data_IF_312155720629
#
_entry.id   IF_312155720629
#
_cell.length_a   1.000
_cell.length_b   1.000
_cell.length_c   1.000
_cell.angle_alpha   90.00
_cell.angle_beta   90.00
_cell.angle_gamma   90.00
#
_symmetry.space_group_name_H-M   'P 1'
#
loop_
_entity.id
_entity.type
_entity.pdbx_description
1 polymer ?
#
# COMPACT_ATOMS: atom_id res chain seq x y z
N UNK A 1 -16.44 20.19 20.90
CA UNK A 1 -15.31 19.81 20.76
C UNK A 1 -14.45 20.65 20.33
N UNK A 2 -14.05 21.37 20.84
CA UNK A 2 -13.08 22.53 20.47
C UNK A 2 -11.23 21.88 20.54
N UNK A 3 -10.99 21.50 19.40
CA UNK A 3 -9.29 21.15 19.21
C UNK A 3 -8.40 22.16 20.27
N UNK A 4 -7.22 21.53 20.66
CA UNK A 4 -6.27 22.66 21.27
C UNK A 4 -5.57 23.25 20.59
N UNK A 5 -5.44 24.29 20.58
CA UNK A 5 -4.58 25.50 19.75
C UNK A 5 -3.61 25.13 20.29
N UNK A 6 -2.70 24.13 19.53
CA UNK A 6 -1.18 23.97 19.80
C UNK A 6 0.02 24.29 19.61
N UNK A 7 -0.39 25.15 18.91
CA UNK A 7 0.37 26.48 18.50
C UNK A 7 1.39 25.70 17.16
N UNK A 8 1.30 24.34 17.01
CA UNK A 8 2.21 23.53 16.17
C UNK A 8 1.57 23.59 14.53
N UNK A 9 1.85 23.87 13.53
CA UNK A 9 1.38 23.52 12.69
C UNK A 9 1.64 22.20 12.70
N UNK A 10 -0.05 21.33 12.40
CA UNK A 10 0.28 20.18 11.95
C UNK A 10 0.21 19.34 10.99
N UNK A 11 1.49 18.78 10.79
CA UNK A 11 1.85 18.60 9.04
C UNK A 11 0.40 17.80 7.98
N UNK A 12 0.48 18.72 6.55
CA UNK A 12 -0.32 17.90 5.84
C UNK A 12 -0.14 17.00 4.95
N UNK A 13 -0.86 15.90 5.37
CA UNK A 13 -0.35 14.49 5.02
C UNK A 13 -0.91 14.34 3.71
N UNK A 14 -0.81 14.14 2.30
CA UNK A 14 -1.52 13.95 1.02
C UNK A 14 -1.38 12.01 1.16
N UNK A 15 -2.96 12.14 0.35
CA UNK A 15 -2.98 10.10 0.70
C UNK A 15 -3.76 10.05 -0.93
N UNK A 16 -2.99 9.22 -2.22
CA UNK A 16 -3.54 9.24 -3.35
C UNK A 16 -5.37 8.43 -2.62
N UNK A 17 -6.19 8.22 -3.87
CA UNK A 17 -7.34 7.28 -3.80
C UNK A 17 -7.97 6.14 -5.21
N UNK A 18 -9.10 5.91 -4.60
CA UNK A 18 -9.25 4.93 -5.73
C UNK A 18 -10.51 5.29 -6.43
N UNK A 19 -10.38 4.51 -7.37
CA UNK A 19 -11.22 5.00 -8.59
C UNK A 19 -12.28 4.30 -8.77
N UNK A 20 -13.55 4.37 -8.76
CA UNK A 20 -15.00 3.83 -8.53
C UNK A 20 -15.45 3.91 -9.81
N UNK A 21 -15.59 3.33 -11.13
CA UNK A 21 -16.36 3.58 -12.26
C UNK A 21 -17.79 4.00 -11.74
N UNK A 22 -18.52 4.58 -12.91
CA UNK A 22 -19.48 4.62 -12.73
C UNK A 22 -20.56 3.11 -13.17
N UNK A 23 -21.43 2.84 -12.03
CA UNK A 23 -22.29 1.66 -12.52
C UNK A 23 -23.48 1.70 -13.14
N UNK A 24 -24.12 1.32 -12.73
CA UNK A 24 -25.69 0.80 -13.68
C UNK A 24 -26.45 1.72 -12.66
N UNK A 25 -26.64 2.18 -11.44
CA UNK A 25 -27.16 3.36 -10.70
C UNK A 25 -26.03 4.03 -9.80
N UNK A 26 -24.90 4.32 -9.78
CA UNK A 26 -23.82 5.10 -9.27
C UNK A 26 -23.01 5.87 -10.23
N UNK A 27 -23.23 6.77 -9.70
CA UNK A 27 -21.74 8.15 -10.09
C UNK A 27 -20.74 7.80 -10.43
N UNK A 28 -19.47 7.75 -10.46
CA UNK A 28 -18.36 7.76 -10.58
C UNK A 28 -17.64 8.24 -9.14
N UNK A 29 -17.28 7.72 -8.66
CA UNK A 29 -16.48 8.02 -7.17
C UNK A 29 -15.46 8.19 -7.11
N UNK A 30 -14.48 8.80 -6.28
CA UNK A 30 -13.19 8.85 -6.09
C UNK A 30 -13.47 8.22 -3.47
N UNK A 31 -12.75 6.94 -3.32
CA UNK A 31 -12.55 6.62 -2.27
C UNK A 31 -11.20 6.25 -1.45
N UNK A 32 -11.18 6.55 -0.40
CA UNK A 32 -10.25 6.41 0.63
C UNK A 32 -11.02 5.39 1.73
N UNK A 33 -10.27 4.03 2.65
CA UNK A 33 -10.66 3.91 3.43
C UNK A 33 -10.88 4.03 4.67
N UNK A 34 -11.36 4.64 5.02
CA UNK A 34 -11.52 5.29 6.47
C UNK A 34 -10.51 5.10 7.79
N UNK A 35 -9.70 3.89 7.63
CA UNK A 35 -8.81 3.67 8.36
C UNK A 35 -7.18 4.58 8.61
N UNK A 36 -7.66 4.64 6.59
CA UNK A 36 -6.00 5.60 6.76
C UNK A 36 -6.50 7.12 6.86
N UNK A 37 -7.43 7.84 7.26
CA UNK A 37 -7.87 9.03 7.69
C UNK A 37 -7.60 9.12 8.94
N UNK A 38 -7.83 8.29 9.61
CA UNK A 38 -8.22 8.28 11.13
C UNK A 38 -6.54 7.78 11.64
N UNK A 39 -5.43 7.12 11.25
CA UNK A 39 -4.68 6.87 11.47
C UNK A 39 -3.79 7.77 11.48
N UNK A 40 -3.94 8.82 9.98
CA UNK A 40 -3.21 10.27 9.74
C UNK A 40 -3.91 10.94 11.06
N UNK A 41 -4.77 10.71 11.72
CA UNK A 41 -5.64 12.02 12.31
C UNK A 41 -5.22 11.93 14.02
N UNK A 42 -5.11 10.72 14.23
CA UNK A 42 -4.30 10.01 15.36
C UNK A 42 -2.68 10.04 15.55
N UNK A 43 -2.45 10.27 14.23
CA UNK A 43 -0.96 10.49 14.75
C UNK A 43 -0.44 11.99 14.53
N UNK A 44 -1.50 12.93 14.45
CA UNK A 44 -1.53 14.52 14.89
C UNK A 44 -1.34 15.20 13.31
N UNK A 45 -1.42 14.38 12.27
CA UNK A 45 -1.53 14.75 11.21
C UNK A 45 -2.99 15.56 10.05
N UNK A 46 -2.53 15.93 9.13
CA UNK A 46 -3.98 16.50 8.79
C UNK A 46 -4.28 15.93 7.34
N UNK A 47 -4.88 14.94 7.18
CA UNK A 47 -5.03 14.20 5.44
C UNK A 47 -5.45 14.94 4.78
N UNK A 48 -4.78 14.82 3.65
CA UNK A 48 -5.27 15.93 2.76
C UNK A 48 -5.55 14.39 1.11
N UNK A 49 -6.66 14.37 0.68
CA UNK A 49 -6.90 13.12 -0.26
C UNK A 49 -7.02 13.64 -1.70
N UNK A 50 -5.76 13.48 -1.93
CA UNK A 50 -5.48 13.88 -3.68
C UNK A 50 -6.68 12.97 -4.82
N UNK A 51 -7.25 14.01 -5.84
CA UNK A 51 -8.32 13.24 -6.33
C UNK A 51 -7.21 12.94 -7.92
N UNK A 52 -7.65 11.86 -8.14
CA UNK A 52 -7.17 11.35 -9.73
C UNK A 52 -8.08 12.51 -10.80
N UNK A 53 -6.56 13.26 -11.08
CA UNK A 53 -6.69 14.32 -12.07
C UNK A 53 -5.21 13.49 -13.04
N UNK A 54 -5.65 14.10 -14.19
CA UNK A 54 -5.33 14.10 -15.64
C UNK A 54 -3.95 15.19 -15.96
N UNK A 55 -4.46 16.03 -15.55
CA UNK A 55 -3.37 17.22 -15.63
C UNK A 55 -1.99 17.22 -14.56
N UNK A 56 -1.22 17.59 -15.27
CA UNK A 56 0.27 17.29 -14.28
C UNK A 56 0.38 18.63 -13.61
N UNK A 57 -0.03 19.46 -14.30
CA UNK A 57 0.02 20.75 -14.03
C UNK A 57 -0.98 21.01 -12.59
N UNK A 58 -1.82 20.66 -12.26
CA UNK A 58 -2.98 20.16 -11.10
C UNK A 58 -2.15 19.10 -10.21
N UNK A 59 -1.33 18.58 -10.83
CA UNK A 59 -1.59 17.13 -10.21
C UNK A 59 0.13 18.13 -8.98
N UNK A 60 1.14 18.59 -9.68
CA UNK A 60 2.03 19.18 -8.89
C UNK A 60 2.01 20.60 -7.84
N UNK A 61 0.80 21.31 -8.40
CA UNK A 61 -0.30 21.91 -7.74
C UNK A 61 -0.78 21.26 -6.02
N UNK A 62 -1.20 20.11 -6.40
CA UNK A 62 -2.13 19.28 -5.41
C UNK A 62 -0.82 19.09 -4.16
N UNK A 63 0.06 18.60 -4.77
CA UNK A 63 1.81 18.44 -4.31
C UNK A 63 2.32 19.01 -3.38
N UNK A 64 2.21 20.46 -3.68
CA UNK A 64 2.70 21.34 -3.24
C UNK A 64 2.88 21.84 -2.04
N UNK A 65 2.32 22.16 -1.06
CA UNK A 65 2.20 22.19 0.24
C UNK A 65 2.40 20.97 1.37
N UNK A 66 2.03 19.84 0.56
CA UNK A 66 2.61 18.67 1.71
C UNK A 66 3.19 18.80 2.56
N UNK A 67 3.68 18.08 3.64
CA UNK A 67 4.68 17.95 4.64
C UNK A 67 5.08 16.30 4.24
N UNK A 68 4.54 15.45 4.20
CA UNK A 68 4.60 14.09 3.29
C UNK A 68 3.70 13.64 2.80
N UNK A 69 3.71 11.94 1.87
CA UNK A 69 2.68 11.43 1.39
C UNK A 69 2.42 10.02 1.97
N UNK A 70 1.34 9.49 1.96
CA UNK A 70 1.09 8.21 2.14
C UNK A 70 0.10 7.51 1.30
N UNK A 71 0.53 6.58 0.60
CA UNK A 71 0.26 5.67 -0.61
C UNK A 71 -0.31 4.78 0.50
N UNK A 72 -2.27 4.57 -0.15
CA UNK A 72 -2.65 3.51 -0.07
C UNK A 72 -2.76 2.19 -0.41
N UNK A 73 -3.08 1.15 -0.11
CA UNK A 73 -3.27 -0.14 -0.83
C UNK A 73 -4.34 -0.32 -1.39
N UNK A 74 -4.73 -1.59 -1.77
CA UNK A 74 -5.85 -1.49 -3.13
C UNK A 74 -5.56 -3.00 -3.34
N UNK A 75 -6.32 -3.16 -4.90
CA UNK A 75 -5.90 -3.79 -5.78
C UNK A 75 -4.66 -3.68 -6.54
N UNK A 76 -4.05 -4.26 -7.25
CA UNK A 76 -3.01 -5.02 -7.98
C UNK A 76 -2.88 -3.81 -9.46
N UNK A 77 -1.55 -3.56 -9.36
CA UNK A 77 -1.00 -3.21 -10.36
C UNK A 77 -0.76 -3.69 -11.76
N UNK A 78 -0.69 -3.23 -13.16
CA UNK A 78 -0.89 -4.26 -13.96
C UNK A 78 0.52 -5.40 -13.73
N UNK A 79 0.67 -5.82 -14.43
CA UNK A 79 1.43 -6.83 -14.75
C UNK A 79 2.62 -6.60 -15.65
N UNK A 80 2.41 -5.62 -16.56
CA UNK A 80 3.42 -5.23 -17.53
C UNK A 80 3.94 -4.41 -16.85
N UNK A 81 4.27 -3.10 -15.97
CA UNK A 81 4.59 -2.93 -15.32
C UNK A 81 6.32 -3.46 -15.08
N UNK A 82 6.07 -4.58 -14.89
CA UNK A 82 7.30 -5.31 -14.08
C UNK A 82 7.85 -6.10 -15.02
N UNK A 83 6.83 -6.56 -16.34
CA UNK A 83 7.41 -7.61 -17.43
C UNK A 83 6.44 -9.05 -17.16
N UNK A 84 5.47 -8.71 -16.59
CA UNK A 84 4.72 -10.05 -16.31
C UNK A 84 3.29 -9.67 -17.18
N UNK A 85 2.83 -11.02 -17.09
CA UNK A 85 1.53 -11.07 -18.02
C UNK A 85 0.68 -11.20 -16.96
N UNK A 86 -0.98 -10.78 -17.85
CA UNK A 86 -1.98 -10.98 -16.70
C UNK A 86 -2.61 -12.73 -16.42
N UNK A 87 -2.66 -12.75 -14.92
CA UNK A 87 -3.07 -14.26 -14.26
C UNK A 87 -4.38 -13.83 -13.86
N UNK A 88 -4.83 -14.77 -13.57
CA UNK A 88 -6.30 -15.57 -13.17
C UNK A 88 -6.58 -14.82 -11.77
N UNK A 89 -5.71 -14.78 -11.09
CA UNK A 89 -5.36 -14.47 -9.71
C UNK A 89 -5.40 -12.90 -9.57
N UNK A 90 -4.91 -12.08 -10.69
CA UNK A 90 -5.13 -10.61 -10.67
C UNK A 90 -6.40 -10.15 -10.46
N UNK A 91 -6.32 -8.72 -9.64
CA UNK A 91 -7.83 -7.94 -9.21
C UNK A 91 -6.93 -6.70 -9.32
N UNK A 92 -7.11 -6.26 -11.12
CA UNK A 92 -6.25 -5.10 -11.10
C UNK A 92 -7.28 -3.74 -10.32
N UNK A 93 -6.66 -3.27 -10.40
CA UNK A 93 -6.73 -1.72 -10.14
C UNK A 93 -7.42 -0.89 -11.39
N UNK A 94 -8.27 -0.14 -11.91
CA UNK A 94 -9.08 0.57 -12.77
C UNK A 94 -7.96 1.70 -13.48
N UNK A 95 -7.94 1.33 -14.99
CA UNK A 95 -6.64 1.91 -15.43
C UNK A 95 -6.45 3.35 -15.31
N UNK A 96 -7.25 3.95 -15.13
CA UNK A 96 -7.50 5.50 -14.51
C UNK A 96 -6.05 5.84 -13.54
N UNK A 97 -6.83 4.58 -12.40
CA UNK A 97 -6.05 4.73 -11.11
C UNK A 97 -4.54 4.58 -11.09
N UNK A 98 -4.43 3.47 -12.15
CA UNK A 98 -3.23 2.79 -12.38
C UNK A 98 -2.26 3.98 -12.66
N UNK A 99 -2.97 4.36 -13.76
CA UNK A 99 -1.89 5.70 -14.91
C UNK A 99 -1.49 6.74 -13.80
N UNK A 100 -2.81 7.30 -13.62
CA UNK A 100 -2.72 8.41 -11.97
C UNK A 100 -1.89 8.16 -10.52
N UNK A 101 -1.76 6.68 -10.34
CA UNK A 101 -0.69 6.35 -8.92
C UNK A 101 0.38 6.53 -9.48
N UNK A 102 1.34 6.02 -10.71
CA UNK A 102 2.29 6.18 -11.81
C UNK A 102 3.21 7.35 -11.30
N UNK A 103 2.24 8.49 -12.02
CA UNK A 103 2.37 9.42 -12.14
C UNK A 103 2.66 10.10 -11.28
N UNK A 104 1.70 10.33 -9.88
CA UNK A 104 2.10 10.56 -8.69
C UNK A 104 3.18 10.29 -7.92
N UNK A 105 3.42 8.61 -8.15
CA UNK A 105 4.36 8.01 -7.42
C UNK A 105 5.64 8.62 -8.08
N UNK A 106 5.86 9.07 -9.23
CA UNK A 106 6.99 9.62 -10.06
C UNK A 106 7.30 11.01 -9.44
N UNK A 107 6.71 11.63 -9.29
CA UNK A 107 6.18 13.06 -8.79
C UNK A 107 6.75 13.05 -7.62
N UNK A 108 6.37 12.65 -6.72
CA UNK A 108 6.58 12.70 -5.15
C UNK A 108 8.37 12.06 -5.14
N UNK A 109 8.25 10.64 -5.43
CA UNK A 109 9.83 9.98 -5.37
C UNK A 109 11.03 10.62 -6.02
N UNK A 110 10.88 11.84 -7.24
CA UNK A 110 11.65 12.25 -7.67
C UNK A 110 11.87 13.76 -8.49
N UNK A 111 10.67 14.41 -7.82
CA UNK A 111 10.80 15.87 -7.95
C UNK A 111 10.03 16.28 -6.57
N UNK A 112 10.22 15.90 -5.45
CA UNK A 112 10.13 16.20 -4.13
C UNK A 112 10.99 15.80 -3.29
N UNK A 113 11.07 16.28 -2.36
CA UNK A 113 11.87 15.96 -1.33
C UNK A 113 10.84 15.13 -0.18
N UNK A 114 9.65 14.83 -0.19
CA UNK A 114 8.68 14.70 1.02
C UNK A 114 8.76 13.08 1.41
N UNK A 115 8.88 12.88 2.63
CA UNK A 115 8.76 11.72 3.08
C UNK A 115 7.45 11.03 2.83
N UNK A 116 7.86 9.78 2.33
CA UNK A 116 6.85 8.89 2.15
C UNK A 116 6.49 7.43 2.85
N UNK A 117 5.32 7.54 3.50
CA UNK A 117 4.80 6.02 3.69
C UNK A 117 4.03 4.99 2.53
N UNK A 118 4.19 4.10 2.64
CA UNK A 118 3.33 3.32 1.21
C UNK A 118 2.88 2.03 2.62
N UNK A 119 1.57 1.67 2.12
CA UNK A 119 1.12 0.07 2.35
C UNK A 119 0.74 -0.79 1.76
N UNK A 120 1.08 -2.09 1.43
CA UNK A 120 0.49 -2.88 1.06
C UNK A 120 0.48 -2.48 -0.74
N UNK A 121 -0.81 -2.51 -1.56
CA UNK A 121 -0.26 -2.25 -2.89
C UNK A 121 0.07 -0.62 -3.10
N UNK A 122 0.24 0.09 -2.08
CA UNK A 122 1.30 1.53 -2.08
C UNK A 122 2.44 0.86 -2.07
N UNK A 123 3.05 -0.07 -0.80
CA UNK A 123 4.31 -0.32 -0.94
C UNK A 123 4.97 -0.71 -2.40
N UNK A 124 4.28 -1.83 -3.14
CA UNK A 124 4.28 -2.56 -4.49
C UNK A 124 4.47 -1.23 -5.30
N UNK A 125 3.70 0.05 -5.36
CA UNK A 125 4.12 0.77 -5.96
C UNK A 125 5.14 1.63 -6.02
N UNK A 126 5.54 2.11 -5.10
CA UNK A 126 6.91 2.10 -5.00
C UNK A 126 8.23 1.70 -5.32
N UNK A 127 7.74 0.07 -5.20
CA UNK A 127 8.90 -0.49 -6.00
C UNK A 127 8.99 -0.47 -7.14
N UNK A 128 7.79 -0.81 -8.12
CA UNK A 128 7.30 -0.62 -9.49
C UNK A 128 7.43 0.74 -9.95
N UNK A 129 7.60 1.99 -9.63
CA UNK A 129 7.85 3.33 -10.61
C UNK A 129 8.99 3.46 -9.48
N UNK A 130 10.14 2.70 -8.85
CA UNK A 130 11.60 2.52 -8.78
C UNK A 130 12.15 1.90 -9.59
N UNK A 131 11.60 0.90 -11.35
CA UNK A 131 11.78 0.41 -12.07
C UNK A 131 12.39 -1.38 -10.79
N UNK A 132 11.51 -1.69 -10.05
CA UNK A 132 11.37 -2.73 -9.06
C UNK A 132 10.19 -3.53 -9.85
N UNK A 133 10.48 -5.25 -9.32
CA UNK A 133 9.39 -6.50 -9.71
C UNK A 133 8.61 -6.86 -8.56
N UNK A 134 7.39 -7.79 -8.91
CA UNK A 134 6.96 -8.24 -7.88
C UNK A 134 6.93 -9.92 -8.18
N UNK A 135 6.36 -10.69 -7.17
CA UNK A 135 5.71 -11.77 -7.21
C UNK A 135 4.76 -11.60 -7.55
N UNK A 136 4.35 -11.92 -8.56
CA UNK A 136 2.61 -11.44 -8.92
C UNK A 136 2.00 -12.50 -7.82
N UNK A 137 2.24 -13.67 -7.74
CA UNK A 137 0.99 -14.86 -6.94
C UNK A 137 1.78 -15.38 -6.03
N UNK A 138 2.36 -15.37 -4.28
CA UNK A 138 3.03 -15.87 -3.37
C UNK A 138 2.82 -17.30 -3.85
N UNK A 139 1.42 -17.65 -4.02
CA UNK A 139 0.97 -19.47 -4.00
C UNK A 139 1.82 -19.80 -4.54
N UNK A 140 1.45 -19.82 -6.10
CA UNK A 140 2.26 -19.92 -7.09
C UNK A 140 3.28 -19.94 -7.69
N UNK A 141 4.21 -18.72 -7.72
CA UNK A 141 5.60 -17.99 -7.98
C UNK A 141 6.55 -18.31 -7.09
N UNK A 142 6.03 -18.32 -5.43
CA UNK A 142 7.03 -18.03 -4.68
C UNK A 142 7.90 -19.64 -4.34
N UNK A 143 7.22 -20.79 -4.33
CA UNK A 143 8.17 -21.98 -4.21
C UNK A 143 8.94 -22.42 -4.85
N UNK A 144 9.09 -21.94 -6.80
CA UNK A 144 9.78 -21.96 -8.10
C UNK A 144 10.81 -21.16 -7.38
N UNK A 145 10.60 -19.82 -6.88
CA UNK A 145 11.88 -18.95 -6.80
C UNK A 145 12.68 -19.14 -5.77
N UNK A 146 12.29 -19.51 -4.30
CA UNK A 146 12.69 -19.97 -3.19
C UNK A 146 13.15 -21.48 -2.67
N UNK A 147 12.46 -22.22 -3.13
CA UNK A 147 12.59 -23.92 -2.63
C UNK A 147 11.92 -23.72 -1.14
N UNK A 148 10.93 -23.00 -1.26
CA UNK A 148 10.23 -22.87 -0.03
C UNK A 148 8.97 -22.80 -0.13
N UNK A 149 7.83 -23.10 0.58
CA UNK A 149 6.52 -23.12 0.81
C UNK A 149 6.09 -21.88 1.20
N UNK A 150 5.30 -21.01 0.77
CA UNK A 150 5.11 -19.45 0.89
C UNK A 150 4.09 -19.86 2.03
N UNK A 151 4.34 -18.98 3.19
CA UNK A 151 3.85 -18.82 4.57
C UNK A 151 2.40 -17.97 3.79
N UNK A 152 0.98 -18.20 5.05
CA UNK A 152 -0.07 -17.80 4.39
C UNK A 152 -0.07 -16.01 4.51
N UNK A 153 -0.60 -15.24 3.50
CA UNK A 153 -0.70 -14.35 3.71
C UNK A 153 -1.82 -13.48 2.80
N UNK A 154 -3.37 -14.87 2.86
CA UNK A 154 -4.19 -14.02 2.66
C UNK A 154 -5.21 -15.55 2.50
N UNK A 155 -6.46 -15.12 3.44
CA UNK A 155 -7.75 -16.18 3.61
C UNK A 155 -8.00 -17.15 2.61
N UNK A 156 -7.52 -18.16 2.39
CA UNK A 156 -7.81 -19.58 1.88
C UNK A 156 -9.58 -19.47 1.31
N UNK A 157 -9.84 -19.32 2.24
CA UNK A 157 -11.77 -19.69 2.33
C UNK A 157 -12.29 -18.52 1.08
N UNK A 158 -12.08 -17.22 1.04
CA UNK A 158 -12.68 -16.59 -0.07
C UNK A 158 -12.39 -16.82 -1.24
N UNK A 159 -11.79 -17.46 -1.90
CA UNK A 159 -11.63 -17.72 -3.02
C UNK A 159 -12.49 -19.08 -4.01
N UNK A 160 -13.35 -19.72 -2.76
CA UNK A 160 -14.14 -20.21 -3.25
C UNK A 160 -15.45 -20.33 -2.77
N UNK A 161 -15.85 -18.65 -3.22
CA UNK A 161 -17.27 -18.23 -3.28
C UNK A 161 -17.53 -17.53 -4.23
N UNK A 162 -18.36 -18.41 -5.57
CA UNK A 162 -18.90 -17.54 -6.62
C UNK A 162 -19.59 -16.47 -6.04
N UNK A 163 -19.63 -15.16 -7.02
CA UNK A 163 -19.92 -14.07 -6.46
C UNK A 163 -19.50 -12.64 -5.55
N UNK A 164 -18.46 -12.78 -4.98
CA UNK A 164 -17.98 -12.10 -3.69
C UNK A 164 -16.95 -10.73 -5.02
N UNK A 165 -17.38 -10.42 -5.86
CA UNK A 165 -16.54 -9.42 -6.63
C UNK A 165 -16.61 -8.09 -6.15
N UNK A 166 -16.60 -7.87 -5.30
CA UNK A 166 -16.07 -6.87 -4.04
C UNK A 166 -15.30 -6.70 -3.16
N UNK A 167 -14.03 -7.12 -3.21
CA UNK A 167 -13.43 -6.50 -1.62
C UNK A 167 -13.65 -6.17 -0.48
N UNK A 168 -14.74 -6.51 0.03
CA UNK A 168 -15.21 -6.19 1.31
C UNK A 168 -14.04 -5.95 2.32
N UNK A 169 -13.66 -4.28 2.62
CA UNK A 169 -12.61 -4.03 3.57
C UNK A 169 -14.31 -4.24 4.81
N UNK A 170 -13.75 -5.56 5.29
CA UNK A 170 -14.21 -5.45 6.77
C UNK A 170 -13.24 -4.71 7.94
N UNK A 171 -13.79 -3.71 8.09
CA UNK A 171 -13.18 -2.79 8.97
C UNK A 171 -13.03 -4.13 10.11
N UNK A 172 -11.82 -3.43 10.34
CA UNK A 172 -11.32 -4.76 12.04
C UNK A 172 -11.82 -3.84 13.21
N UNK A 173 -13.56 -3.44 13.25
CA UNK A 173 -13.81 -3.43 14.33
C UNK A 173 -14.47 -4.33 15.55
N UNK A 174 -14.28 -5.62 15.29
CA UNK A 174 -14.44 -6.19 16.21
C UNK A 174 -13.21 -6.78 16.52
N UNK A 175 -12.72 -7.00 18.04
CA UNK A 175 -11.41 -7.38 18.93
C UNK A 175 -11.33 -8.85 18.47
N UNK A 176 -12.35 -9.64 18.31
CA UNK A 176 -12.23 -10.61 18.57
C UNK A 176 -12.36 -11.95 17.00
N UNK A 177 -11.87 -10.53 15.83
CA UNK A 177 -11.86 -11.50 14.79
C UNK A 177 -10.33 -11.19 14.18
N UNK A 178 -9.62 -10.93 14.88
CA UNK A 178 -8.19 -11.08 14.51
C UNK A 178 -7.65 -12.20 14.37
N UNK A 179 -7.86 -12.72 13.09
CA UNK A 179 -7.77 -14.16 12.70
C UNK A 179 -6.57 -14.55 12.94
N UNK A 180 -5.60 -14.96 13.83
CA UNK A 180 -4.47 -15.28 14.30
C UNK A 180 -3.78 -15.89 12.81
N UNK A 181 -4.44 -16.48 11.90
CA UNK A 181 -4.11 -17.40 10.74
C UNK A 181 -3.01 -17.07 10.62
N UNK A 182 -3.27 -15.14 10.07
CA UNK A 182 -2.60 -14.22 9.40
C UNK A 182 -1.23 -13.63 10.09
N UNK A 183 -0.94 -13.70 11.30
CA UNK A 183 -0.14 -13.47 11.75
C UNK A 183 1.18 -14.17 11.75
N UNK A 184 2.28 -13.62 10.99
CA UNK A 184 3.41 -13.84 11.19
C UNK A 184 4.43 -12.97 11.55
N UNK A 185 5.96 -13.60 12.25
CA UNK A 185 7.10 -13.25 12.15
C UNK A 185 7.81 -11.89 11.35
N UNK A 186 8.14 -10.92 11.54
CA UNK A 186 9.18 -10.69 10.01
C UNK A 186 10.38 -9.89 10.90
N UNK A 187 11.60 -10.45 10.52
CA UNK A 187 12.71 -10.56 10.60
C UNK A 187 13.66 -8.35 10.49
N UNK A 188 13.46 -8.13 11.34
CA UNK A 188 13.91 -6.48 11.14
C UNK A 188 15.08 -5.73 10.51
N UNK A 189 15.91 -5.54 9.56
CA UNK A 189 16.98 -4.87 9.51
C UNK A 189 17.76 -4.33 10.59
N UNK A 190 18.36 -4.60 11.47
CA UNK A 190 19.37 -3.63 12.50
C UNK A 190 19.23 -2.32 11.91
N UNK A 191 19.22 -0.78 13.37
CA UNK A 191 19.56 0.15 12.26
C UNK A 191 18.28 0.35 11.31
N UNK A 192 17.84 0.11 10.46
CA UNK A 192 16.53 0.06 9.72
C UNK A 192 15.60 1.47 10.22
N UNK A 193 15.00 2.82 9.58
CA UNK A 193 13.84 3.24 10.13
C UNK A 193 13.25 2.76 10.44
N UNK A 194 12.10 1.42 10.31
CA UNK A 194 11.60 0.68 10.42
C UNK A 194 11.55 0.31 11.98
N UNK A 195 13.00 -0.54 12.10
CA UNK A 195 12.94 -0.54 13.22
C UNK A 195 13.38 0.33 14.34
N UNK A 196 13.86 1.68 13.73
CA UNK A 196 14.08 2.52 14.88
C UNK A 196 12.37 2.93 15.37
N UNK A 197 11.24 2.79 14.17
CA UNK A 197 9.84 3.69 14.59
C UNK A 197 9.21 2.67 15.03
N UNK A 198 8.99 1.64 15.32
CA UNK A 198 9.02 0.17 15.62
C UNK A 198 9.38 0.15 17.36
N UNK A 199 10.16 0.60 17.60
CA UNK A 199 11.15 0.59 19.01
C UNK A 199 11.58 -0.69 19.20
N UNK A 200 11.95 -1.21 18.56
CA UNK A 200 12.74 -2.58 18.76
C UNK A 200 14.36 -2.67 18.45
N UNK A 201 14.60 -3.83 19.43
CA UNK A 201 16.36 -3.81 19.29
C UNK A 201 16.60 -4.58 18.14
N UNK A 202 17.79 -3.62 17.99
CA UNK A 202 18.49 -4.49 17.07
C UNK A 202 18.75 -5.94 16.43
N UNK A 203 17.83 -6.77 15.88
CA UNK A 203 17.83 -7.96 15.14
C UNK A 203 16.22 -8.67 15.77
N UNK A 204 15.57 -7.50 16.33
CA UNK A 204 14.08 -8.30 17.15
C UNK A 204 13.20 -8.59 15.66
N UNK A 205 12.18 -9.16 16.33
CA UNK A 205 11.35 -9.49 15.19
C UNK A 205 10.03 -9.09 15.49
N UNK A 206 9.16 -8.61 15.04
CA UNK A 206 7.60 -7.92 15.11
C UNK A 206 6.77 -9.10 14.56
N UNK A 207 5.46 -9.13 15.01
CA UNK A 207 4.50 -9.83 14.62
C UNK A 207 3.56 -8.87 13.67
N UNK A 208 3.01 -9.47 12.31
CA UNK A 208 2.64 -9.12 11.48
C UNK A 208 1.18 -9.62 11.21
N UNK A 209 0.26 -8.58 10.45
CA UNK A 209 -0.21 -9.39 9.83
C UNK A 209 -0.46 -9.03 8.58
N UNK A 210 -0.95 -10.07 7.27
CA UNK A 210 -0.58 -9.87 6.03
C UNK A 210 -1.91 -10.48 5.52
N UNK A 211 -2.03 -9.56 4.58
CA UNK A 211 -3.60 -9.24 3.81
C UNK A 211 -3.36 -9.23 2.43
N UNK A 212 -2.36 -10.20 1.57
CA UNK A 212 -1.75 -9.70 0.17
C UNK A 212 -1.09 -10.82 -0.26
N UNK A 213 -1.73 -10.75 -1.90
CA UNK A 213 -1.25 -12.50 -2.43
C UNK A 213 -0.03 -11.95 -3.30
N UNK A 214 0.42 -10.61 -3.25
CA UNK A 214 1.88 -10.67 -4.17
C UNK A 214 2.82 -9.79 -3.56
N UNK A 215 3.85 -9.61 -3.89
CA UNK A 215 5.01 -9.54 -2.73
C UNK A 215 5.71 -8.67 -3.59
N UNK A 216 6.83 -7.64 -3.04
CA UNK A 216 8.14 -7.11 -3.78
C UNK A 216 9.08 -8.30 -3.99
N UNK A 217 9.49 -8.17 -5.41
CA UNK A 217 10.82 -9.18 -5.64
C UNK A 217 12.22 -9.05 -4.38
N UNK A 218 12.49 -9.95 -3.61
CA UNK A 218 13.18 -9.89 -2.81
C UNK A 218 14.57 -9.65 -3.97
N UNK A 219 15.01 -9.64 -5.00
CA UNK A 219 16.25 -9.56 -6.27
C UNK A 219 15.80 -8.26 -6.62
N UNK A 220 14.92 -7.88 -6.81
CA UNK A 220 14.41 -6.28 -7.40
C UNK A 220 13.49 -5.30 -6.69
N UNK A 221 14.00 -5.19 -5.62
CA UNK A 221 13.19 -3.58 -4.85
C UNK A 221 13.02 -2.81 -5.45
N UNK A 222 13.51 -2.16 -6.84
CA UNK A 222 13.53 -0.75 -7.09
C UNK A 222 14.81 -0.28 -6.67
N UNK A 223 15.69 1.41 -7.83
CA UNK A 223 16.37 2.03 -7.14
C UNK A 223 16.32 2.51 -6.06
N UNK A 224 17.80 2.46 -5.08
CA UNK A 224 17.14 3.41 -4.46
C UNK A 224 16.46 2.32 -3.19
N UNK A 225 16.04 1.47 -3.17
CA UNK A 225 14.88 1.02 -1.85
C UNK A 225 15.84 -0.29 -1.75
N UNK A 226 15.15 -0.50 -0.50
CA UNK A 226 16.20 -2.33 0.32
C UNK A 226 15.22 -2.79 0.99
N UNK A 227 15.11 -3.96 1.39
CA UNK A 227 14.42 -4.71 1.70
C UNK A 227 15.05 -4.55 3.34
N UNK A 228 13.87 -3.97 4.53
CA UNK A 228 14.33 -3.41 6.14
C UNK A 228 13.37 -4.60 7.07
N UNK A 229 12.84 -5.37 6.07
CA UNK A 229 12.29 -5.94 7.10
C UNK A 229 11.55 -7.12 5.85
N UNK A 230 12.00 -8.55 6.50
CA UNK A 230 11.36 -9.93 5.51
C UNK A 230 10.65 -11.02 6.65
N UNK A 231 10.05 -11.97 5.92
CA UNK A 231 9.73 -13.04 6.66
C UNK A 231 11.01 -14.36 5.91
N UNK A 232 11.35 -15.23 6.69
CA UNK A 232 11.92 -16.39 6.88
C UNK A 232 11.63 -17.12 5.51
#
# INVERSE_FOLDING_TARGET
MTLPDSGRNEPFIGLNMSWEPPGEAAAPALRVPFPYIEAVVRAGGVPLCLPIVDDPGVLRRSVSGLDAFLFIGGADYRPEHYGGRPQPENELVTERRDRFDFLLARHVLEETGLPVLAICGGCQLLALARGGGLIQDLRSDWQPLSGRLPLPHAADDRRGRPGSGRGRIVAATEPEAADTAYLHPVALKPGSLIARVVGRPPGGRLETNSFHHQAVHPGHPGRGLEAAAWTD
#
